data_IF_232218947339
#
_entry.id   IF_232218947339
#
_cell.length_a   1.000
_cell.length_b   1.000
_cell.length_c   1.000
_cell.angle_alpha   90.00
_cell.angle_beta   90.00
_cell.angle_gamma   90.00
#
_symmetry.space_group_name_H-M   'P 1'
#
loop_
_entity.id
_entity.type
_entity.pdbx_description
1 polymer ?
#
# COMPACT_ATOMS: atom_id res chain seq x y z
N UNK A 1 67.36 -34.71 5.53
CA UNK A 1 68.94 -33.24 5.42
C UNK A 1 68.07 -32.85 4.58
N UNK A 2 68.49 -31.24 4.86
CA UNK A 2 68.13 -30.05 3.94
C UNK A 2 66.58 -30.15 3.39
N UNK A 3 66.16 -28.39 3.63
CA UNK A 3 66.88 -27.32 4.10
C UNK A 3 66.40 -25.90 3.20
N UNK A 4 65.96 -24.83 3.81
CA UNK A 4 65.46 -23.78 2.94
C UNK A 4 65.10 -23.40 1.46
N UNK A 5 64.49 -22.24 1.38
CA UNK A 5 64.19 -20.88 1.70
C UNK A 5 63.66 -19.94 0.71
N UNK A 6 63.17 -19.12 1.19
CA UNK A 6 62.72 -17.54 0.18
C UNK A 6 61.91 -17.73 -0.86
N UNK A 7 60.70 -16.38 -0.55
CA UNK A 7 60.26 -15.34 -1.39
C UNK A 7 60.03 -15.66 -2.85
N UNK A 8 58.57 -15.45 -3.48
CA UNK A 8 57.99 -14.32 -2.94
C UNK A 8 56.91 -13.92 -3.64
N UNK A 9 56.08 -12.48 -3.31
CA UNK A 9 54.85 -11.82 -3.72
C UNK A 9 53.58 -12.85 -4.04
N UNK A 10 52.25 -12.53 -2.84
CA UNK A 10 50.98 -12.23 -2.71
C UNK A 10 50.49 -11.01 -3.82
N UNK A 11 49.44 -11.46 -4.87
CA UNK A 11 49.00 -10.03 -4.93
C UNK A 11 47.56 -10.81 -5.16
N UNK A 12 46.65 -10.92 -3.71
CA UNK A 12 45.46 -11.67 -3.83
C UNK A 12 44.58 -10.04 -3.78
N UNK A 13 44.03 -9.88 -4.69
CA UNK A 13 43.37 -8.37 -4.82
C UNK A 13 41.75 -8.06 -3.63
N UNK A 14 42.10 -7.24 -2.50
CA UNK A 14 41.87 -6.50 -2.12
C UNK A 14 40.01 -7.17 -2.26
N UNK A 15 39.43 -7.38 -1.51
CA UNK A 15 37.72 -7.30 -0.71
C UNK A 15 37.23 -7.66 0.23
N UNK A 16 37.89 -6.87 1.31
CA UNK A 16 37.90 -7.48 2.83
C UNK A 16 36.46 -7.95 3.05
N UNK A 17 36.45 -9.19 3.45
CA UNK A 17 35.24 -9.55 4.25
C UNK A 17 35.60 -9.51 5.79
N UNK A 18 35.06 -8.53 6.26
CA UNK A 18 35.08 -8.36 7.75
C UNK A 18 33.66 -9.06 8.48
N UNK A 19 34.14 -9.51 9.18
CA UNK A 19 32.83 -10.45 10.03
C UNK A 19 32.82 -9.74 11.09
N UNK A 20 32.07 -10.10 11.58
CA UNK A 20 31.28 -9.80 13.21
C UNK A 20 31.07 -8.44 13.73
N UNK A 21 29.80 -8.64 14.02
CA UNK A 21 29.02 -7.54 14.81
C UNK A 21 28.40 -8.13 15.41
N UNK A 22 28.05 -8.39 16.48
CA UNK A 22 26.86 -9.14 17.24
C UNK A 22 25.37 -9.01 17.26
N UNK A 23 25.03 -10.28 16.79
CA UNK A 23 23.42 -10.70 17.14
C UNK A 23 22.59 -10.11 18.23
N UNK A 24 21.98 -8.90 18.64
CA UNK A 24 21.38 -8.58 19.45
C UNK A 24 20.41 -7.90 18.83
N UNK A 25 18.95 -8.26 18.15
CA UNK A 25 17.62 -7.53 18.54
C UNK A 25 17.54 -6.76 17.99
N UNK A 26 16.41 -6.53 17.35
CA UNK A 26 15.16 -5.69 17.36
C UNK A 26 14.71 -4.94 16.07
N UNK A 27 13.46 -4.84 15.22
CA UNK A 27 13.25 -4.10 14.17
C UNK A 27 14.43 -3.47 13.46
N UNK A 28 13.63 -2.87 12.63
CA UNK A 28 12.93 -2.47 11.83
C UNK A 28 12.80 -3.37 10.29
N UNK A 29 11.50 -4.32 10.02
CA UNK A 29 11.45 -3.75 8.99
C UNK A 29 11.18 -2.62 8.55
N UNK A 30 11.82 -1.97 7.82
CA UNK A 30 11.49 -0.84 7.08
C UNK A 30 10.47 -0.78 6.19
N UNK A 31 9.49 -0.51 6.95
CA UNK A 31 8.09 0.09 6.32
C UNK A 31 8.46 0.97 5.40
N UNK A 32 8.26 0.24 4.00
CA UNK A 32 8.34 1.25 2.92
C UNK A 32 7.32 1.96 2.66
N UNK A 33 7.09 2.89 3.74
CA UNK A 33 6.03 4.40 3.47
C UNK A 33 6.88 4.57 1.93
N UNK A 34 5.83 4.03 1.02
CA UNK A 34 5.70 4.93 0.15
C UNK A 34 5.03 6.19 0.40
N UNK A 35 5.54 7.04 0.90
CA UNK A 35 4.80 8.32 0.99
C UNK A 35 4.78 8.91 -0.45
N UNK A 36 3.90 8.43 -0.45
CA UNK A 36 2.94 9.12 -2.54
C UNK A 36 3.17 10.59 -1.98
N UNK A 37 3.58 11.19 -3.36
CA UNK A 37 3.35 12.69 -3.16
C UNK A 37 2.28 13.22 -2.83
N UNK A 38 1.81 14.33 -2.00
CA UNK A 38 0.45 14.28 -1.51
C UNK A 38 -0.08 14.95 -2.48
N UNK A 39 0.16 15.28 -3.17
CA UNK A 39 -0.54 15.91 -4.80
C UNK A 39 -0.92 14.31 -5.76
N UNK A 40 -0.10 13.43 -5.31
CA UNK A 40 -1.03 12.25 -6.01
C UNK A 40 -1.15 11.20 -4.92
N UNK A 41 -1.69 11.28 -3.64
CA UNK A 41 -2.56 10.67 -2.60
C UNK A 41 -4.15 11.73 -3.24
N UNK A 42 -3.88 13.10 -3.33
CA UNK A 42 -5.58 13.70 -3.84
C UNK A 42 -6.07 13.01 -4.90
N UNK A 43 -5.16 12.25 -6.14
CA UNK A 43 -5.91 11.97 -7.27
C UNK A 43 -6.09 10.70 -7.41
N UNK A 44 -5.41 9.95 -6.27
CA UNK A 44 -5.90 8.72 -6.26
C UNK A 44 -7.08 8.28 -5.42
N UNK A 45 -7.57 9.04 -4.44
CA UNK A 45 -8.55 9.58 -3.81
C UNK A 45 -9.99 9.76 -4.46
N UNK A 46 -9.62 10.96 -5.38
CA UNK A 46 -10.50 11.39 -6.23
C UNK A 46 -10.96 10.62 -6.71
N UNK A 47 -10.18 9.62 -8.12
CA UNK A 47 -10.12 8.53 -9.23
C UNK A 47 -11.40 7.19 -8.08
N UNK A 48 -10.76 7.12 -6.52
CA UNK A 48 -11.52 5.69 -5.81
C UNK A 48 -12.62 6.13 -5.90
N UNK A 49 -13.02 7.89 -5.45
CA UNK A 49 -14.06 8.52 -4.81
C UNK A 49 -15.25 8.39 -6.11
N UNK A 50 -14.95 8.81 -7.52
CA UNK A 50 -16.01 8.63 -8.69
C UNK A 50 -16.09 7.51 -9.34
N UNK A 51 -14.96 6.35 -9.01
CA UNK A 51 -15.34 5.41 -9.12
C UNK A 51 -16.35 4.38 -8.22
N UNK A 52 -15.85 4.62 -6.96
CA UNK A 52 -17.20 4.03 -6.04
C UNK A 52 -18.75 4.57 -6.46
N UNK A 53 -18.24 6.01 -6.90
CA UNK A 53 -19.59 6.63 -7.09
C UNK A 53 -19.99 5.89 -8.16
N UNK A 54 -20.23 5.98 -9.15
CA UNK A 54 -20.04 5.03 -10.26
C UNK A 54 -20.59 3.62 -10.16
N UNK A 55 -19.98 3.00 -9.57
CA UNK A 55 -20.04 1.14 -9.27
C UNK A 55 -21.58 1.58 -8.21
N UNK A 56 -21.98 2.32 -7.26
CA UNK A 56 -23.25 2.29 -6.26
C UNK A 56 -24.26 2.97 -6.59
N UNK A 57 -23.96 3.36 -8.16
CA UNK A 57 -25.24 4.36 -9.11
C UNK A 57 -25.56 3.52 -9.79
N UNK A 58 -25.20 1.68 -10.47
CA UNK A 58 -25.24 0.87 -11.45
C UNK A 58 -25.71 0.05 -10.40
N UNK A 59 -24.89 0.02 -9.23
CA UNK A 59 -25.52 -1.85 -8.24
C UNK A 59 -27.18 -0.40 -7.54
N UNK A 60 -27.84 -0.83 -7.88
CA UNK A 60 -29.75 -0.58 -7.41
C UNK A 60 -29.23 -1.30 -5.78
N UNK A 61 -28.24 -0.79 -5.16
CA UNK A 61 -28.43 -0.92 -3.20
C UNK A 61 -27.33 -0.90 -2.47
N UNK A 62 -27.27 -1.27 -1.45
CA UNK A 62 -25.91 -1.73 -0.58
C UNK A 62 -25.02 -2.18 -1.34
N UNK A 63 -23.56 -2.23 -1.34
CA UNK A 63 -22.81 -2.74 -2.11
C UNK A 63 -21.88 -2.78 -0.62
N UNK A 64 -21.24 -4.26 -0.76
CA UNK A 64 -20.16 -4.73 0.37
C UNK A 64 -18.46 -4.36 0.28
N UNK A 65 -17.88 -3.72 0.71
CA UNK A 65 -17.00 -3.71 0.68
C UNK A 65 -15.96 -4.27 -0.22
N UNK A 66 -15.83 -6.07 -0.22
CA UNK A 66 -15.29 -6.34 -0.28
C UNK A 66 -15.63 -6.73 -2.68
N UNK A 67 -16.49 -6.40 -2.33
CA UNK A 67 -16.99 -6.36 -4.03
C UNK A 67 -16.38 -5.10 -4.85
N UNK A 68 -16.49 -3.91 -3.51
CA UNK A 68 -15.70 -2.58 -4.61
C UNK A 68 -14.50 -2.95 -4.70
N UNK A 69 -13.86 -3.72 -3.77
CA UNK A 69 -12.43 -3.86 -3.91
C UNK A 69 -12.31 -4.46 -5.17
N UNK A 70 -12.69 -5.90 -5.28
CA UNK A 70 -12.86 -6.72 -6.20
C UNK A 70 -12.61 -5.93 -7.55
N UNK A 71 -13.69 -4.72 -8.23
CA UNK A 71 -13.88 -4.21 -8.48
C UNK A 71 -13.12 -3.33 -9.29
N UNK A 72 -12.11 -2.24 -7.81
CA UNK A 72 -11.46 -1.52 -8.49
C UNK A 72 -9.91 -2.32 -8.69
N UNK A 73 -9.34 -3.58 -8.04
CA UNK A 73 -8.73 -4.20 -8.36
C UNK A 73 -8.74 -4.85 -9.91
N UNK A 74 -9.82 -5.05 -10.56
CA UNK A 74 -10.08 -5.11 -12.09
C UNK A 74 -10.14 -4.38 -12.67
N UNK A 75 -11.03 -2.62 -12.54
CA UNK A 75 -10.34 -1.66 -13.33
C UNK A 75 -9.27 -0.64 -13.23
N UNK A 76 -8.54 -0.63 -12.30
CA UNK A 76 -6.99 -0.30 -12.15
C UNK A 76 -6.04 -1.24 -11.39
N UNK A 77 -5.27 -1.94 -12.00
CA UNK A 77 -4.03 -2.54 -11.76
C UNK A 77 -3.16 -2.43 -11.28
N UNK A 78 -2.83 -1.04 -11.13
CA UNK A 78 -2.00 -0.07 -9.70
C UNK A 78 -2.64 0.24 -8.23
N UNK A 79 -4.39 -0.14 -8.34
CA UNK A 79 -4.60 -0.15 -7.29
C UNK A 79 -4.18 -1.84 -6.15
N UNK A 80 -3.32 -1.56 -4.99
CA UNK A 80 -2.89 -2.37 -4.47
C UNK A 80 -2.99 -2.38 -3.22
N UNK A 81 -4.47 -1.63 -2.96
CA UNK A 81 -4.79 -1.84 -1.43
C UNK A 81 -5.35 -2.92 -0.88
N UNK A 82 -5.39 -2.87 0.13
CA UNK A 82 -6.41 -3.88 1.10
C UNK A 82 -7.70 -3.49 1.17
N UNK A 83 -8.01 -4.15 1.86
CA UNK A 83 -9.82 -4.34 1.93
C UNK A 83 -9.88 -3.00 3.47
N UNK A 84 -8.78 -3.08 4.12
CA UNK A 84 -9.05 -2.42 5.92
C UNK A 84 -8.30 -0.89 4.71
N UNK A 85 -7.56 -0.74 4.22
CA UNK A 85 -7.15 0.65 3.87
C UNK A 85 -8.14 0.95 2.54
N UNK A 86 -8.86 0.26 2.43
CA UNK A 86 -10.20 0.93 1.37
C UNK A 86 -11.15 1.34 2.46
N UNK A 87 -11.21 0.33 3.34
CA UNK A 87 -11.94 0.88 4.27
C UNK A 87 -12.13 2.40 4.72
N UNK A 88 -10.91 2.64 5.74
CA UNK A 88 -9.95 3.86 5.74
C UNK A 88 -10.51 5.06 4.97
N UNK A 89 -10.23 5.04 3.57
CA UNK A 89 -10.46 5.69 2.84
C UNK A 89 -12.26 5.94 2.52
N UNK A 90 -12.83 4.69 2.15
CA UNK A 90 -14.26 4.88 2.22
C UNK A 90 -15.04 5.50 3.47
N UNK A 91 -14.34 5.39 4.77
CA UNK A 91 -15.19 5.92 5.81
C UNK A 91 -14.53 7.77 5.94
N UNK A 92 -13.07 7.73 5.57
CA UNK A 92 -13.48 9.59 5.34
C UNK A 92 -14.09 9.76 4.54
N UNK A 93 -14.26 8.97 3.37
CA UNK A 93 -15.30 10.05 2.46
C UNK A 93 -16.33 9.98 2.99
N UNK A 94 -17.07 9.23 2.91
CA UNK A 94 -18.32 9.12 4.01
C UNK A 94 -18.50 10.14 5.07
N UNK A 95 -17.61 10.95 5.85
CA UNK A 95 -17.53 11.66 6.75
C UNK A 95 -17.17 12.77 5.98
N UNK A 96 -17.16 13.06 4.90
CA UNK A 96 -17.01 14.41 4.48
C UNK A 96 -18.75 15.22 4.68
N UNK A 97 -18.28 16.52 4.46
CA UNK A 97 -20.18 16.75 4.65
C UNK A 97 -20.38 16.80 3.35
N UNK A 98 -19.55 16.88 2.36
CA UNK A 98 -20.11 16.97 0.84
C UNK A 98 -20.41 15.70 -0.27
N UNK A 99 -20.20 14.53 1.04
CA UNK A 99 -20.29 12.86 0.57
C UNK A 99 -21.52 12.62 0.07
N UNK A 100 -21.64 12.11 -1.18
CA UNK A 100 -22.02 11.18 -2.07
C UNK A 100 -22.57 9.80 -1.60
N UNK A 101 -21.56 9.46 -0.91
CA UNK A 101 -21.63 8.26 -0.12
C UNK A 101 -21.95 7.60 1.48
N UNK A 102 -22.34 6.96 1.67
CA UNK A 102 -22.58 6.31 3.25
C UNK A 102 -22.52 5.19 3.13
N UNK A 103 -22.06 4.82 4.68
CA UNK A 103 -22.12 3.64 4.99
C UNK A 103 -23.13 2.88 5.61
N UNK A 104 -23.48 1.80 5.88
CA UNK A 104 -24.68 1.13 6.56
C UNK A 104 -24.11 -0.32 7.00
N UNK A 105 -24.20 -0.25 8.03
CA UNK A 105 -23.28 -1.81 8.38
C UNK A 105 -22.61 -2.91 7.88
N UNK A 106 -21.61 -1.75 7.29
CA UNK A 106 -20.16 -2.72 7.06
C UNK A 106 -21.04 -2.50 4.72
N UNK A 107 -21.75 -2.17 4.87
CA UNK A 107 -21.77 -1.77 3.07
C UNK A 107 -22.04 0.06 3.15
N UNK A 108 -21.88 -0.03 1.63
CA UNK A 108 -21.91 1.66 0.86
C UNK A 108 -22.90 1.32 -0.01
N UNK A 109 -23.35 2.41 0.07
CA UNK A 109 -23.96 3.17 -0.89
C UNK A 109 -24.26 4.62 -1.20
N UNK A 110 -25.14 4.87 -2.10
CA UNK A 110 -25.13 6.56 -2.58
C UNK A 110 -26.01 7.13 -1.29
N UNK A 111 -25.94 8.21 -1.17
CA UNK A 111 -26.54 8.93 -0.10
C UNK A 111 -27.69 9.91 -0.49
N UNK A 112 -29.12 9.07 -0.44
CA UNK A 112 -29.99 9.99 -0.21
C UNK A 112 -29.87 11.23 -0.21
N UNK A 113 -30.48 11.92 -1.64
CA UNK A 113 -30.76 13.49 -1.13
C UNK A 113 -31.77 13.80 -0.44
N UNK A 114 -32.04 14.69 0.70
CA UNK A 114 -33.21 14.58 1.54
C UNK A 114 -33.74 15.75 0.82
N UNK A 115 -35.33 15.00 0.40
CA UNK A 115 -36.19 15.62 -0.50
C UNK A 115 -36.84 16.44 0.21
#
# INVERSE_FOLDING_TARGET
GAGGAAGAYEVIEDQEQESDQDPSLTNEHAFREHILPPNQKHEEQHRVEEFVAGLLKSEQGPVPIAKIQSHLCTFDQAYDKSVEELAVLLTNLCNKKDSIIQSIDGMYQMRAKAS
#
